data_IF_748524633308
#
_entry.id   IF_748524633308
#
_cell.length_a   1.000
_cell.length_b   1.000
_cell.length_c   1.000
_cell.angle_alpha   90.00
_cell.angle_beta   90.00
_cell.angle_gamma   90.00
#
_symmetry.space_group_name_H-M   'P 1'
#
loop_
_entity.id
_entity.type
_entity.pdbx_description
1 polymer ?
#
# COMPACT_ATOMS: atom_id res chain seq x y z
N UNK A 1 -1.41 -4.47 20.19
CA UNK A 1 0.03 -5.47 20.02
C UNK A 1 0.84 -4.96 19.67
N UNK A 2 2.31 -4.75 19.43
CA UNK A 2 2.62 -5.11 18.49
C UNK A 2 4.15 -6.15 17.92
N UNK A 3 3.42 -6.83 16.92
CA UNK A 3 3.98 -7.88 15.74
C UNK A 3 4.22 -7.19 14.71
N UNK A 4 4.55 -5.83 14.67
CA UNK A 4 5.56 -5.45 13.88
C UNK A 4 7.09 -5.41 14.57
N UNK A 5 7.45 -6.36 14.33
CA UNK A 5 9.42 -6.95 15.05
C UNK A 5 10.47 -6.71 14.07
N UNK A 6 9.93 -5.88 12.52
CA UNK A 6 10.72 -4.99 11.73
C UNK A 6 11.18 -3.59 12.27
N UNK A 7 9.93 -3.05 12.53
CA UNK A 7 9.76 -1.56 12.66
C UNK A 7 8.50 -1.04 13.77
N UNK A 8 8.93 -1.85 14.90
CA UNK A 8 8.02 -1.69 16.07
C UNK A 8 7.94 -0.07 16.24
N UNK A 9 6.82 0.48 16.53
CA UNK A 9 6.40 2.28 16.91
C UNK A 9 5.50 1.82 18.13
N UNK A 10 4.67 1.19 18.32
CA UNK A 10 3.70 1.59 19.20
C UNK A 10 4.00 1.81 20.17
N UNK A 11 5.48 1.74 21.46
CA UNK A 11 6.31 1.90 22.40
C UNK A 11 6.61 3.58 22.16
N UNK A 12 7.22 4.21 21.19
CA UNK A 12 7.41 5.52 20.69
C UNK A 12 5.69 5.91 20.88
N UNK A 13 4.81 5.44 20.39
CA UNK A 13 3.43 6.51 20.24
C UNK A 13 2.87 6.40 21.41
N UNK A 14 2.69 5.41 22.30
CA UNK A 14 2.48 5.52 23.66
C UNK A 14 2.89 6.02 24.95
N UNK A 15 5.05 6.52 24.35
CA UNK A 15 5.66 6.71 25.14
C UNK A 15 5.91 5.78 26.82
N UNK A 16 5.96 4.54 25.95
CA UNK A 16 6.16 3.06 26.94
C UNK A 16 7.38 2.36 27.20
N UNK A 17 7.54 1.88 28.07
CA UNK A 17 8.78 0.79 27.79
C UNK A 17 9.21 -0.23 26.68
N UNK A 18 10.01 -0.77 26.33
CA UNK A 18 10.39 -1.64 25.01
C UNK A 18 11.25 -2.82 25.28
N UNK A 19 12.06 -2.59 26.81
CA UNK A 19 12.45 -3.67 27.40
C UNK A 19 11.94 -5.13 27.39
N UNK A 20 10.99 -4.92 27.39
CA UNK A 20 10.28 -6.03 27.40
C UNK A 20 8.54 -6.02 26.46
N UNK A 21 7.92 -7.34 26.10
CA UNK A 21 7.08 -7.11 24.97
C UNK A 21 6.26 -8.34 24.32
N UNK A 22 6.04 -8.69 23.30
CA UNK A 22 5.59 -9.16 22.06
C UNK A 22 6.59 -10.27 22.32
N UNK A 23 7.69 -10.11 22.07
CA UNK A 23 8.76 -11.00 21.73
C UNK A 23 9.36 -11.71 22.98
N UNK A 24 9.37 -11.07 23.94
CA UNK A 24 9.47 -11.49 24.92
C UNK A 24 8.70 -12.95 25.60
N UNK A 25 7.59 -12.18 25.29
CA UNK A 25 6.49 -13.22 26.20
C UNK A 25 6.41 -15.00 25.19
N UNK A 26 6.47 -14.32 24.16
CA UNK A 26 6.36 -15.66 22.94
C UNK A 26 7.77 -16.57 23.02
N UNK A 27 8.52 -15.53 23.32
CA UNK A 27 10.36 -16.15 23.62
C UNK A 27 10.41 -17.04 24.93
N UNK A 28 9.16 -16.89 25.76
CA UNK A 28 9.54 -17.56 27.19
C UNK A 28 10.25 -16.37 28.39
N UNK A 29 10.88 -15.30 27.79
CA UNK A 29 11.04 -14.45 28.97
C UNK A 29 10.86 -13.84 29.85
N UNK A 30 9.47 -13.87 29.60
CA UNK A 30 8.68 -12.92 30.23
C UNK A 30 7.03 -13.53 30.50
N UNK A 31 6.76 -13.42 31.55
CA UNK A 31 4.75 -13.77 31.35
C UNK A 31 4.58 -12.71 30.87
N UNK A 32 3.12 -13.01 30.30
CA UNK A 32 2.46 -11.45 29.30
C UNK A 32 1.90 -10.45 29.98
N UNK A 33 1.47 -10.45 31.54
CA UNK A 33 1.05 -9.47 32.27
C UNK A 33 2.29 -8.65 32.59
N UNK A 34 3.52 -8.96 32.78
CA UNK A 34 4.47 -8.39 32.75
C UNK A 34 5.06 -7.59 31.84
N UNK A 35 4.37 -7.83 30.37
CA UNK A 35 4.63 -6.91 29.09
C UNK A 35 3.38 -5.95 29.25
N UNK A 36 2.26 -6.39 29.97
CA UNK A 36 1.31 -5.28 29.46
C UNK A 36 1.76 -3.72 29.95
N UNK A 37 1.04 -2.84 29.49
CA UNK A 37 1.56 -1.52 30.05
C UNK A 37 0.30 -0.81 30.37
N UNK A 38 -0.01 0.14 30.79
CA UNK A 38 -1.70 0.92 30.96
C UNK A 38 -0.89 1.87 29.99
N UNK A 39 -1.83 2.62 29.25
CA UNK A 39 -1.32 3.97 28.61
C UNK A 39 -2.65 5.26 29.95
N UNK A 40 -2.20 6.40 29.17
CA UNK A 40 -2.71 7.55 29.37
C UNK A 40 -4.56 7.31 28.73
N UNK A 41 -4.75 6.15 27.92
CA UNK A 41 -6.02 6.01 27.75
C UNK A 41 -6.66 4.96 29.05
N UNK A 42 -8.23 5.55 29.29
CA UNK A 42 -8.75 4.73 29.81
C UNK A 42 -9.43 3.44 29.42
N UNK A 43 -9.50 2.18 29.96
CA UNK A 43 -9.20 1.09 29.21
C UNK A 43 -8.54 0.38 28.16
N UNK A 44 -7.42 1.16 27.44
CA UNK A 44 -6.82 0.54 26.88
C UNK A 44 -5.24 0.30 27.06
N UNK A 45 -4.76 -0.81 27.07
CA UNK A 45 -3.57 -1.32 27.36
C UNK A 45 -2.90 -1.67 26.19
N UNK A 46 -1.47 -1.42 26.20
CA UNK A 46 -0.57 -1.65 25.09
C UNK A 46 0.39 -2.70 25.60
N UNK A 47 0.94 -3.89 24.37
CA UNK A 47 2.01 -4.67 24.62
C UNK A 47 2.81 -4.65 23.20
N UNK A 48 3.84 -3.87 23.86
CA UNK A 48 5.34 -3.12 22.74
C UNK A 48 5.82 -4.94 21.94
N UNK A 49 6.30 -4.58 21.19
CA UNK A 49 7.31 -5.31 20.47
C UNK A 49 8.20 -6.39 21.78
N UNK A 50 9.03 -5.25 22.38
CA UNK A 50 10.00 -6.31 23.12
C UNK A 50 11.54 -5.74 22.38
N UNK A 51 12.15 -6.51 22.59
CA UNK A 51 13.60 -6.77 21.87
C UNK A 51 13.37 -7.15 20.68
N UNK A 52 14.15 -6.88 19.83
CA UNK A 52 13.58 -7.58 18.35
C UNK A 52 14.26 -8.45 18.06
N UNK A 53 13.57 -9.68 17.91
CA UNK A 53 13.95 -11.18 17.58
C UNK A 53 15.10 -11.45 16.05
N UNK A 54 15.94 -12.53 16.12
CA UNK A 54 16.62 -12.61 14.71
C UNK A 54 15.57 -13.11 13.92
N UNK A 55 14.63 -13.69 14.07
CA UNK A 55 13.50 -14.61 13.40
C UNK A 55 12.16 -14.02 13.70
N UNK A 56 11.81 -13.00 12.93
CA UNK A 56 10.61 -12.61 13.74
C UNK A 56 9.01 -13.24 12.82
N UNK A 57 9.32 -14.23 11.48
CA UNK A 57 8.17 -14.96 11.31
C UNK A 57 7.88 -16.05 11.46
N UNK A 58 9.17 -16.66 12.35
CA UNK A 58 9.19 -18.24 12.52
C UNK A 58 8.69 -17.72 14.35
N UNK A 59 9.37 -16.57 14.82
CA UNK A 59 8.47 -16.37 16.49
C UNK A 59 6.62 -16.28 16.63
N UNK A 60 6.60 -15.41 15.20
CA UNK A 60 4.70 -15.50 14.82
C UNK A 60 3.94 -16.68 14.64
N UNK A 61 5.08 -17.63 14.01
CA UNK A 61 4.56 -18.66 13.65
C UNK A 61 4.44 -20.15 14.69
N UNK A 62 5.03 -19.38 16.41
CA UNK A 62 5.25 -20.66 17.11
C UNK A 62 3.99 -21.05 17.89
N UNK A 63 4.14 -22.07 18.41
CA UNK A 63 2.60 -22.49 19.35
C UNK A 63 2.15 -21.64 20.57
N UNK A 64 3.16 -21.04 20.92
CA UNK A 64 3.30 -20.25 21.97
C UNK A 64 2.42 -18.57 21.49
N UNK A 65 2.50 -18.20 20.36
CA UNK A 65 2.25 -17.09 19.99
C UNK A 65 0.47 -17.25 19.67
N UNK A 66 -0.25 -18.55 19.47
CA UNK A 66 -1.58 -18.65 19.00
C UNK A 66 -2.10 -19.37 20.70
N UNK A 67 -1.53 -19.86 21.55
CA UNK A 67 -1.75 -20.11 22.85
C UNK A 67 -1.94 -18.86 23.59
N UNK A 68 -1.20 -17.47 23.27
CA UNK A 68 -1.22 -16.18 23.66
C UNK A 68 -2.23 -15.70 22.96
N UNK A 69 -2.64 -15.47 21.50
CA UNK A 69 -4.05 -15.02 20.97
C UNK A 69 -4.92 -15.74 21.85
N UNK A 70 -5.31 -17.04 21.87
CA UNK A 70 -6.43 -17.90 22.60
C UNK A 70 -6.67 -17.41 23.91
N UNK A 71 -5.49 -17.19 24.82
CA UNK A 71 -5.57 -16.59 25.98
C UNK A 71 -5.87 -15.57 26.12
N UNK A 72 -5.71 -14.53 25.17
CA UNK A 72 -6.68 -13.20 25.35
C UNK A 72 -8.32 -13.02 24.68
N UNK A 73 -8.41 -13.67 23.94
CA UNK A 73 -10.26 -13.85 23.73
C UNK A 73 -11.19 -13.97 24.70
N UNK A 74 -10.40 -14.51 26.16
CA UNK A 74 -10.90 -14.73 27.25
C UNK A 74 -10.77 -13.13 28.20
N UNK A 75 -9.52 -12.60 27.94
CA UNK A 75 -9.41 -11.03 28.49
C UNK A 75 -9.35 -10.44 28.29
N UNK A 76 -9.95 -9.65 27.22
CA UNK A 76 -9.78 -8.74 26.34
C UNK A 76 -11.54 -8.67 25.14
N UNK A 77 -12.42 -7.36 25.61
CA UNK A 77 -12.56 -7.90 24.52
C UNK A 77 -12.56 -7.26 22.82
N UNK A 78 -11.36 -6.45 22.53
CA UNK A 78 -10.72 -6.22 21.63
C UNK A 78 -9.50 -5.79 21.50
N UNK A 79 -8.90 -6.84 20.85
CA UNK A 79 -7.29 -7.48 21.01
C UNK A 79 -7.14 -7.08 19.55
N UNK A 80 -6.10 -6.03 19.27
CA UNK A 80 -5.96 -5.06 17.94
C UNK A 80 -4.52 -5.80 17.91
N UNK A 81 -3.83 -5.97 16.67
CA UNK A 81 -2.98 -6.71 16.15
C UNK A 81 -1.75 -6.55 15.50
N UNK A 82 -1.37 -4.70 15.92
CA UNK A 82 -0.08 -4.24 14.64
C UNK A 82 0.68 -5.10 14.14
N UNK A 83 0.83 -4.91 12.80
CA UNK A 83 1.66 -5.87 11.92
C UNK A 83 2.19 -4.90 10.63
N UNK A 84 3.78 -5.40 10.10
CA UNK A 84 4.36 -5.25 8.98
C UNK A 84 3.26 -4.97 7.92
N UNK A 85 3.86 -4.11 6.66
CA UNK A 85 3.12 -4.32 5.30
C UNK A 85 2.80 -5.47 4.94
N UNK A 86 1.46 -6.15 4.35
CA UNK A 86 1.43 -7.26 3.81
C UNK A 86 2.45 -7.42 2.77
N UNK A 87 2.48 -6.66 1.66
CA UNK A 87 2.91 -6.95 0.54
C UNK A 87 4.58 -6.77 0.55
N UNK A 88 5.13 -6.38 2.09
CA UNK A 88 6.93 -6.19 2.32
C UNK A 88 7.37 -7.40 2.44
N UNK A 89 6.30 -8.04 3.73
CA UNK A 89 7.31 -9.79 4.10
C UNK A 89 6.16 -10.43 4.62
N UNK A 90 6.64 -11.56 5.27
CA UNK A 90 5.38 -12.75 5.28
C UNK A 90 5.11 -12.88 6.75
N UNK A 91 5.16 -11.96 7.76
CA UNK A 91 5.36 -11.73 8.79
C UNK A 91 3.60 -11.37 9.15
N UNK A 92 2.73 -10.78 8.74
CA UNK A 92 1.18 -10.37 8.38
C UNK A 92 0.68 -11.98 7.86
N UNK A 93 0.84 -12.43 6.94
CA UNK A 93 0.52 -13.29 6.34
C UNK A 93 0.45 -14.64 7.81
N UNK A 94 1.36 -14.38 8.33
CA UNK A 94 1.39 -16.11 9.22
C UNK A 94 0.48 -15.57 10.95
N UNK A 95 -0.16 -13.95 10.64
CA UNK A 95 -0.57 -13.50 12.21
C UNK A 95 -2.38 -13.98 11.32
N UNK A 96 -2.61 -13.31 9.97
CA UNK A 96 -3.60 -13.22 9.65
C UNK A 96 -4.83 -14.68 9.49
N UNK A 97 -4.33 -15.45 9.79
CA UNK A 97 -5.04 -16.69 10.40
C UNK A 97 -5.55 -17.29 11.36
N UNK A 98 -4.96 -16.65 12.52
CA UNK A 98 -5.06 -16.67 14.11
C UNK A 98 -5.86 -15.69 14.47
N UNK A 99 -6.17 -14.66 13.99
CA UNK A 99 -7.09 -13.36 14.67
C UNK A 99 -8.54 -13.91 13.54
N UNK A 100 -9.78 -13.41 14.50
CA UNK A 100 -11.02 -13.53 14.16
C UNK A 100 -11.03 -12.78 12.59
N UNK A 101 -10.65 -11.22 12.37
CA UNK A 101 -10.91 -10.81 11.43
C UNK A 101 -9.37 -9.84 10.96
N UNK A 102 -9.55 -8.83 9.25
CA UNK A 102 -8.44 -8.59 9.45
C UNK A 102 -9.21 -7.20 8.51
N UNK A 103 -8.43 -6.07 9.41
CA UNK A 103 -8.60 -4.70 8.01
C UNK A 103 -7.50 -4.32 7.78
N UNK A 104 -7.68 -4.28 6.19
CA UNK A 104 -6.37 -3.79 5.11
C UNK A 104 -6.65 -2.54 5.12
N UNK A 105 -5.48 -1.89 5.68
CA UNK A 105 -5.14 -0.61 5.72
C UNK A 105 -4.35 0.02 4.06
N UNK A 106 -5.02 0.80 3.94
CA UNK A 106 -3.85 1.39 2.11
C UNK A 106 -3.79 2.65 2.29
N UNK A 107 -2.94 3.52 1.61
CA UNK A 107 -3.06 5.02 1.34
C UNK A 107 -3.51 4.71 -0.24
N UNK A 108 -4.14 5.78 -0.89
CA UNK A 108 -4.01 6.10 -2.47
C UNK A 108 -3.01 6.77 -2.59
N UNK A 109 -2.39 5.86 -3.61
CA UNK A 109 -1.12 5.87 -4.59
C UNK A 109 -1.65 5.51 -6.17
N UNK A 110 -1.05 6.04 -6.78
CA UNK A 110 -1.13 6.04 -8.28
C UNK A 110 -1.12 4.11 -8.76
N UNK A 111 -0.79 3.34 -7.73
CA UNK A 111 -0.15 2.04 -7.98
C UNK A 111 -1.10 0.92 -6.89
N UNK A 112 -2.08 2.14 -6.17
CA UNK A 112 -2.82 1.53 -4.71
C UNK A 112 -3.89 0.17 -5.32
N UNK A 113 -4.00 0.51 -6.58
CA UNK A 113 -5.26 -0.80 -7.18
C UNK A 113 -4.86 -2.36 -7.20
N UNK A 114 -3.70 -2.28 -8.09
CA UNK A 114 -2.19 -3.60 -8.02
C UNK A 114 -2.18 -4.02 -6.56
N UNK A 115 -1.47 -3.16 -5.71
CA UNK A 115 -1.45 -3.56 -4.55
C UNK A 115 -2.44 -4.09 -3.36
N UNK A 116 -3.76 -3.40 -3.88
CA UNK A 116 -5.26 -3.67 -2.50
C UNK A 116 -5.33 -5.17 -3.83
N UNK A 117 -5.74 -5.29 -4.77
CA UNK A 117 -5.67 -6.98 -5.62
C UNK A 117 -4.87 -7.76 -4.89
N UNK A 118 -3.82 -7.54 -4.99
CA UNK A 118 -3.25 -8.78 -4.92
C UNK A 118 -3.40 -8.80 -2.93
N UNK A 119 -3.54 -7.58 -2.03
CA UNK A 119 -3.54 -8.05 -0.78
C UNK A 119 -4.81 -8.85 -0.69
N UNK A 120 -5.50 -8.42 -1.56
CA UNK A 120 -6.94 -9.55 -1.39
C UNK A 120 -6.57 -10.95 -1.50
N UNK A 121 -6.34 -11.31 -2.94
CA UNK A 121 -5.46 -12.29 -2.93
C UNK A 121 -4.77 -13.24 -2.28
N UNK A 122 -3.97 -12.75 -1.62
CA UNK A 122 -3.32 -12.89 -0.37
C UNK A 122 -3.86 -13.27 0.75
N UNK A 123 -4.51 -12.41 1.32
CA UNK A 123 -5.64 -12.69 2.20
C UNK A 123 -6.69 -13.84 1.79
N UNK A 124 -7.50 -13.42 1.21
CA UNK A 124 -8.24 -15.17 0.61
C UNK A 124 -7.51 -16.38 0.79
N UNK A 125 -6.20 -16.23 -0.02
CA UNK A 125 -5.46 -17.54 0.20
C UNK A 125 -5.23 -18.04 1.37
N UNK A 126 -5.35 -17.69 2.36
CA UNK A 126 -5.17 -17.62 3.57
C UNK A 126 -6.02 -17.63 4.35
N UNK A 127 -7.30 -18.11 3.95
CA UNK A 127 -8.95 -17.93 4.73
C UNK A 127 -8.93 -16.86 5.29
N UNK A 128 -8.55 -15.43 5.52
CA UNK A 128 -8.58 -14.61 6.58
C UNK A 128 -9.53 -13.73 6.00
N UNK A 129 -10.49 -13.68 7.08
CA UNK A 129 -11.86 -12.61 6.73
C UNK A 129 -11.57 -11.54 7.29
N UNK A 130 -11.85 -10.44 5.75
CA UNK A 130 -11.60 -9.53 5.71
C UNK A 130 -12.87 -8.18 6.44
N UNK A 131 -12.84 -7.74 7.20
CA UNK A 131 -14.04 -6.77 7.08
C UNK A 131 -14.04 -5.86 6.37
N UNK A 132 -12.93 -4.88 6.41
CA UNK A 132 -13.00 -4.08 5.41
C UNK A 132 -11.94 -3.21 5.23
N UNK A 133 -11.42 -2.38 4.15
CA UNK A 133 -10.55 -1.87 3.93
C UNK A 133 -10.58 0.29 4.27
N UNK A 134 -9.73 0.22 5.15
CA UNK A 134 -9.56 1.77 5.64
C UNK A 134 -8.87 2.71 4.22
N UNK A 135 -9.13 3.46 4.09
CA UNK A 135 -8.33 4.10 3.10
C UNK A 135 -7.73 5.71 3.73
N UNK A 136 -6.33 5.86 4.11
CA UNK A 136 -6.09 6.67 4.24
C UNK A 136 -5.02 7.44 3.80
N UNK A 137 -5.18 8.62 4.64
CA UNK A 137 -4.13 10.13 3.73
C UNK A 137 -4.83 10.34 2.31
N UNK A 138 -5.71 10.30 2.46
CA UNK A 138 -6.67 11.22 1.37
C UNK A 138 -6.87 12.69 1.78
N UNK A 139 -6.33 13.42 0.87
CA UNK A 139 -5.97 14.90 0.90
C UNK A 139 -7.20 15.02 0.61
N UNK A 140 -8.05 16.45 1.06
CA UNK A 140 -9.07 17.52 0.67
C UNK A 140 -8.97 17.98 -0.25
N UNK A 141 -8.66 17.55 -1.36
CA UNK A 141 -8.81 18.09 -2.70
C UNK A 141 -9.09 17.66 -3.54
N UNK A 142 -10.04 16.62 -3.95
CA UNK A 142 -10.82 16.01 -4.93
C UNK A 142 -12.31 15.23 -4.93
N UNK A 143 -13.00 15.84 -3.65
CA UNK A 143 -14.27 15.27 -3.29
C UNK A 143 -15.29 16.49 -4.17
N UNK A 144 -15.09 17.51 -4.16
CA UNK A 144 -15.84 18.55 -4.97
C UNK A 144 -15.41 19.82 -5.77
N UNK A 145 -15.73 19.66 -6.87
CA UNK A 145 -15.63 20.45 -8.34
C UNK A 145 -15.23 19.81 -9.38
N UNK A 146 -16.12 19.94 -10.19
CA UNK A 146 -16.04 19.72 -11.54
C UNK A 146 -16.06 21.12 -11.89
N UNK A 147 -15.05 21.64 -12.36
CA UNK A 147 -14.63 22.68 -12.40
C UNK A 147 -13.63 23.52 -14.03
N UNK A 148 -14.02 23.25 -14.71
CA UNK A 148 -13.82 23.68 -15.94
C UNK A 148 -12.45 25.10 -15.97
N UNK A 149 -11.80 25.38 -15.82
CA UNK A 149 -10.74 26.32 -15.69
C UNK A 149 -10.33 26.60 -17.14
N UNK A 150 -11.06 27.30 -17.79
CA UNK A 150 -10.33 28.02 -18.77
C UNK A 150 -9.13 29.28 -18.48
N UNK A 151 -8.22 29.02 -18.74
CA UNK A 151 -6.49 30.08 -18.63
C UNK A 151 -7.20 31.06 -19.24
N UNK A 152 -7.51 32.46 -19.11
CA UNK A 152 -7.58 33.53 -20.03
C UNK A 152 -5.84 34.04 -19.29
N UNK A 153 -4.79 34.23 -20.60
CA UNK A 153 -3.47 34.49 -20.89
C UNK A 153 -3.37 36.28 -20.00
N UNK A 154 -3.17 36.32 -19.30
CA UNK A 154 -2.47 37.78 -18.37
C UNK A 154 -1.45 38.03 -19.25
N UNK A 155 -1.22 38.63 -20.47
CA UNK A 155 -0.01 39.54 -20.63
C UNK A 155 0.08 40.76 -20.08
N UNK A 156 1.49 40.94 -19.82
CA UNK A 156 1.98 42.03 -18.65
C UNK A 156 2.69 42.77 -19.79
N UNK A 157 1.78 44.13 -20.23
CA UNK A 157 3.03 45.56 -20.96
C UNK A 157 3.98 46.02 -19.96
N UNK A 158 4.67 45.96 -20.07
CA UNK A 158 5.88 46.82 -19.61
C UNK A 158 6.45 47.71 -20.42
N UNK A 159 5.83 48.93 -20.01
CA UNK A 159 6.60 50.45 -21.13
C UNK A 159 7.87 50.44 -20.49
N UNK A 160 8.42 51.01 -21.24
CA UNK A 160 9.65 52.22 -21.11
C UNK A 160 10.90 52.41 -20.15
N UNK A 161 12.13 52.19 -20.31
CA UNK A 161 12.97 52.54 -19.87
C UNK A 161 14.25 52.40 -20.48
N UNK A 162 14.58 53.58 -20.75
CA UNK A 162 15.80 54.09 -22.01
C UNK A 162 17.32 53.63 -20.72
N UNK A 163 18.04 52.52 -21.08
CA UNK A 163 19.38 53.03 -20.62
C UNK A 163 20.33 52.86 -21.81
N UNK A 164 21.10 53.89 -21.61
CA UNK A 164 22.44 54.19 -22.54
C UNK A 164 23.26 53.53 -21.58
N UNK A 165 24.60 52.90 -21.84
CA UNK A 165 25.66 52.25 -21.50
C UNK A 165 26.74 51.66 -22.69
N UNK A 166 27.54 52.55 -23.04
CA UNK A 166 29.00 52.35 -23.85
C UNK A 166 28.94 50.58 -22.62
N UNK A 167 29.83 49.82 -23.70
CA UNK A 167 30.73 49.81 -25.24
C UNK A 167 31.76 48.82 -24.68
N UNK A 168 32.50 47.90 -24.82
CA UNK A 168 33.58 47.31 -25.15
C UNK A 168 33.26 45.87 -25.99
N UNK A 169 33.36 45.80 -27.41
CA UNK A 169 33.58 44.68 -28.27
C UNK A 169 34.56 43.86 -28.14
N UNK A 170 34.53 42.64 -28.53
CA UNK A 170 35.28 41.35 -29.24
C UNK A 170 34.26 40.52 -29.36
N UNK A 171 33.62 39.46 -30.20
CA UNK A 171 34.43 39.32 -31.82
C UNK A 171 34.37 38.09 -32.35
N UNK A 172 34.20 37.76 -33.61
CA UNK A 172 33.20 37.43 -34.40
C UNK A 172 33.51 35.96 -34.62
N UNK A 173 32.67 35.15 -35.37
CA UNK A 173 32.47 34.03 -35.47
C UNK A 173 31.28 32.29 -35.77
N UNK A 174 31.03 33.16 -37.38
CA UNK A 174 30.06 31.97 -37.93
C UNK A 174 30.66 31.06 -38.50
N UNK A 175 30.66 30.07 -38.48
CA UNK A 175 31.51 29.05 -39.21
C UNK A 175 30.50 27.79 -39.64
N UNK A 176 29.93 27.71 -40.67
CA UNK A 176 29.68 26.43 -41.48
C UNK A 176 30.66 25.33 -41.52
N UNK A 177 30.25 24.49 -41.39
CA UNK A 177 31.28 23.38 -41.77
C UNK A 177 30.44 21.82 -42.17
N UNK A 178 30.62 21.69 -43.69
CA UNK A 178 29.50 20.15 -44.23
C UNK A 178 30.99 19.33 -44.38
N UNK A 179 30.01 17.60 -44.18
CA UNK A 179 30.94 16.69 -44.40
C UNK A 179 30.12 15.89 -43.95
N UNK A 180 29.22 14.95 -44.57
CA UNK A 180 29.34 13.55 -45.96
C UNK A 180 29.27 12.62 -44.60
N UNK A 181 29.27 11.26 -44.93
CA UNK A 181 27.83 10.70 -45.63
C UNK A 181 27.51 9.79 -44.60
N UNK A 182 25.85 9.42 -44.94
CA UNK A 182 25.11 8.24 -44.20
C UNK A 182 23.98 8.22 -44.01
N UNK A 183 23.27 7.90 -45.27
CA UNK A 183 21.71 7.31 -45.11
C UNK A 183 20.88 7.82 -44.46
N UNK A 184 20.10 8.93 -44.85
CA UNK A 184 18.45 8.69 -44.28
C UNK A 184 17.64 8.41 -44.99
N UNK A 185 16.49 7.12 -44.70
CA UNK A 185 15.64 6.60 -44.98
C UNK A 185 14.22 7.04 -44.77
N UNK A 186 13.34 7.70 -45.13
CA UNK A 186 12.14 8.11 -44.95
C UNK A 186 11.46 7.37 -44.63
N UNK A 187 10.27 7.65 -43.71
CA UNK A 187 8.87 7.23 -43.79
C UNK A 187 8.11 8.02 -43.19
N UNK A 188 7.34 8.87 -43.76
CA UNK A 188 5.51 9.90 -43.15
C UNK A 188 4.85 8.83 -43.02
N UNK A 189 4.54 9.29 -41.14
CA UNK A 189 3.41 9.03 -40.39
C UNK A 189 1.94 9.93 -40.69
N UNK A 190 1.22 9.90 -41.69
CA UNK A 190 0.05 10.04 -41.26
C UNK A 190 -0.82 9.29 -41.32
N UNK A 191 -1.92 9.59 -40.23
CA UNK A 191 -3.32 9.10 -40.02
C UNK A 191 -3.23 8.67 -38.40
N UNK A 192 -4.13 9.53 -37.95
CA UNK A 192 -5.26 9.07 -36.59
C UNK A 192 -5.43 7.88 -36.51
N UNK A 193 -5.85 7.33 -35.81
CA UNK A 193 -6.90 5.88 -35.95
C UNK A 193 -8.14 6.65 -35.13
N UNK A 194 -9.31 5.96 -36.35
CA UNK A 194 -10.85 6.09 -36.58
C UNK A 194 -11.11 4.51 -35.25
N UNK A 195 -12.20 4.80 -34.24
CA UNK A 195 -12.66 3.94 -33.55
C UNK A 195 -13.02 2.84 -34.19
N UNK A 196 -13.39 1.47 -33.75
CA UNK A 196 -13.98 0.54 -34.14
C UNK A 196 -15.41 0.61 -33.36
N UNK A 197 -16.86 0.28 -34.03
CA UNK A 197 -18.07 -0.11 -33.69
C UNK A 197 -17.50 -1.36 -33.29
N UNK A 198 -19.04 -1.69 -31.75
CA UNK A 198 -19.06 -2.74 -31.23
C UNK A 198 -20.13 -3.60 -32.04
N UNK A 199 -19.79 -4.65 -32.29
CA UNK A 199 -20.62 -5.79 -33.66
C UNK A 199 -21.14 -6.79 -31.97
N UNK A 200 -22.76 -7.37 -32.06
CA UNK A 200 -23.32 -8.04 -31.12
C UNK A 200 -23.60 -8.87 -32.07
N UNK A 201 -23.52 -10.21 -31.99
CA UNK A 201 -24.13 -11.24 -32.52
C UNK A 201 -24.60 -12.65 -31.38
N UNK A 202 -25.53 -13.01 -31.16
CA UNK A 202 -26.17 -14.07 -30.34
C UNK A 202 -25.97 -15.45 -31.33
N UNK A 203 -26.04 -16.14 -30.59
CA UNK A 203 -26.10 -17.78 -30.04
C UNK A 203 -26.77 -18.91 -30.69
N UNK A 204 -26.39 -20.28 -29.92
CA UNK A 204 -27.25 -21.27 -30.27
C UNK A 204 -26.16 -22.01 -29.05
N UNK A 205 -27.41 -22.82 -28.79
CA UNK A 205 -27.97 -23.73 -27.29
C UNK A 205 -26.99 -25.15 -27.91
N UNK A 206 -26.80 -26.32 -27.06
CA UNK A 206 -27.31 -26.97 -26.17
C UNK A 206 -27.24 -27.29 -24.87
N UNK A 207 -28.43 -27.52 -23.88
CA UNK A 207 -28.50 -28.50 -22.96
C UNK A 207 -29.53 -29.37 -22.64
N UNK A 208 -30.16 -30.18 -22.00
CA UNK A 208 -28.84 -31.65 -21.32
C UNK A 208 -29.68 -32.62 -21.23
N UNK A 209 -29.19 -33.97 -20.80
CA UNK A 209 -29.96 -35.01 -20.03
C UNK A 209 -29.66 -35.30 -18.80
N UNK A 210 -30.54 -35.88 -18.02
CA UNK A 210 -30.08 -36.46 -16.85
C UNK A 210 -30.69 -38.12 -16.85
N UNK A 211 -30.08 -38.91 -15.52
CA UNK A 211 -30.96 -40.55 -14.88
C UNK A 211 -30.18 -41.64 -16.07
N UNK A 212 -30.30 -42.83 -15.76
CA UNK A 212 -30.83 -43.45 -14.02
C UNK A 212 -29.56 -44.43 -14.00
N UNK A 213 -30.30 -45.30 -12.73
CA UNK A 213 -29.77 -46.37 -11.39
C UNK A 213 -29.28 -47.63 -13.05
N UNK A 214 -28.59 -48.87 -12.39
CA UNK A 214 -28.99 -49.21 -11.83
C UNK A 214 -27.71 -50.65 -11.45
N UNK A 215 -28.43 -51.39 -10.49
CA UNK A 215 -27.55 -52.66 -9.52
C UNK A 215 -26.41 -53.06 -9.69
N UNK A 216 -25.43 -53.46 -9.15
CA UNK A 216 -24.81 -54.63 -8.66
C UNK A 216 -23.46 -54.45 -7.54
#
# INVERSE_FOLDING_TARGET
MDADFRRPKIHKFFAVDNSKGLSSVISGDAKFLDSVQRTAVEHLSVVPCGPRPRNPAELLTSPRFEQLIDSLRNQYEFVIIDTPPLLAVTDPSTVAPRVDAVLLVMRLTKTARHGMLRAAEILNSLGARVLGVVVNGVGRTSAYGYGYRYGYGRYRYGYGGYRYGYGYGNGYGYGYGSHKDGENVYYTDEKSPTPRPLGRVFNTSSKPTSAAEDSS
#
